data_IF_580008633897
#
_entry.id   IF_580008633897
#
_cell.length_a   1.000
_cell.length_b   1.000
_cell.length_c   1.000
_cell.angle_alpha   90.00
_cell.angle_beta   90.00
_cell.angle_gamma   90.00
#
_symmetry.space_group_name_H-M   'P 1'
#
loop_
_entity.id
_entity.type
_entity.pdbx_description
1 polymer ?
#
# COMPACT_ATOMS: atom_id res chain seq x y z
N UNK A 1 11.19 -22.44 -0.21
CA UNK A 1 11.32 -21.05 -0.11
C UNK A 1 9.66 -19.96 -0.41
N UNK A 2 9.63 -19.62 0.62
CA UNK A 2 8.07 -18.81 0.08
C UNK A 2 8.63 -17.85 -1.05
N UNK A 3 7.80 -17.68 -2.16
CA UNK A 3 8.13 -16.65 -3.26
C UNK A 3 7.79 -15.01 -2.51
N UNK A 4 8.19 -14.03 -3.01
CA UNK A 4 7.50 -13.07 -2.53
C UNK A 4 6.14 -12.43 -3.58
N UNK A 5 6.10 -13.82 -4.53
CA UNK A 5 4.98 -13.41 -4.99
C UNK A 5 3.87 -14.26 -4.70
N UNK A 6 3.56 -15.29 -4.05
CA UNK A 6 3.45 -16.51 -3.23
C UNK A 6 2.85 -15.41 -1.76
N UNK A 7 3.35 -14.75 -0.98
CA UNK A 7 3.10 -13.74 -0.03
C UNK A 7 2.16 -12.81 -0.52
N UNK A 8 2.42 -12.36 -1.36
CA UNK A 8 1.55 -11.26 -1.96
C UNK A 8 0.32 -11.22 -2.29
N UNK A 9 0.09 -12.85 -2.92
CA UNK A 9 -1.17 -13.40 -3.36
C UNK A 9 -2.11 -13.44 -1.82
N UNK A 10 -1.00 -14.21 -1.01
CA UNK A 10 -1.57 -14.78 0.49
C UNK A 10 -2.39 -13.20 0.63
N UNK A 11 -1.22 -12.34 1.34
CA UNK A 11 -1.82 -10.62 1.41
C UNK A 11 -3.18 -10.32 0.70
N UNK A 12 -3.23 -10.70 -0.01
CA UNK A 12 -4.22 -9.91 -1.21
C UNK A 12 -5.62 -10.56 -1.07
N UNK A 13 -5.42 -12.13 -1.02
CA UNK A 13 -6.56 -12.72 0.08
C UNK A 13 -7.10 -12.10 0.92
N UNK A 14 -6.57 -11.84 2.22
CA UNK A 14 -6.81 -11.31 3.28
C UNK A 14 -7.33 -10.24 2.90
N UNK A 15 -7.52 -9.52 2.57
CA UNK A 15 -7.92 -8.00 1.80
C UNK A 15 -9.20 -8.42 0.82
N UNK A 16 -9.17 -9.92 0.38
CA UNK A 16 -10.71 -9.89 -0.41
C UNK A 16 -11.76 -10.68 0.49
N UNK A 17 -11.26 -11.66 1.73
CA UNK A 17 -12.03 -12.04 2.37
C UNK A 17 -12.99 -10.93 3.03
N UNK A 18 -12.62 -10.32 3.61
CA UNK A 18 -12.64 -9.02 4.59
C UNK A 18 -12.93 -7.50 3.34
N UNK A 19 -13.91 -7.44 3.28
CA UNK A 19 -14.64 -5.89 2.66
C UNK A 19 -14.68 -4.87 3.87
N UNK A 20 -13.34 -3.70 3.61
CA UNK A 20 -13.46 -3.07 4.38
C UNK A 20 -12.05 -3.23 5.29
N UNK A 21 -11.55 -3.97 5.06
CA UNK A 21 -10.12 -4.37 6.05
C UNK A 21 -9.30 -3.33 6.22
N UNK A 22 -8.87 -2.75 7.20
CA UNK A 22 -7.74 -2.02 7.23
C UNK A 22 -6.36 -2.44 8.85
N UNK A 23 -5.15 -2.46 7.89
CA UNK A 23 -4.18 -3.24 8.81
C UNK A 23 -2.93 -2.38 8.61
N UNK A 24 -2.05 -2.15 9.97
CA UNK A 24 -0.40 -1.12 9.58
C UNK A 24 0.06 -2.47 9.50
N UNK A 25 1.28 -1.86 9.00
CA UNK A 25 2.49 -2.85 8.52
C UNK A 25 2.81 -4.29 9.40
N UNK A 26 2.68 -3.40 10.60
CA UNK A 26 3.03 -3.91 11.96
C UNK A 26 1.42 -5.40 12.20
N UNK A 27 0.41 -4.98 11.76
CA UNK A 27 -0.64 -6.14 11.65
C UNK A 27 -0.47 -7.53 10.36
N UNK A 28 -0.16 -6.53 9.68
CA UNK A 28 0.34 -7.45 8.44
C UNK A 28 1.45 -8.30 8.41
N UNK A 29 2.13 -8.04 9.55
CA UNK A 29 3.33 -8.44 9.46
C UNK A 29 3.08 -9.82 10.36
N UNK A 30 2.32 -9.69 11.68
CA UNK A 30 2.03 -10.58 12.43
C UNK A 30 1.08 -11.36 12.02
N UNK A 31 0.01 -11.34 10.85
CA UNK A 31 -0.82 -11.79 10.05
C UNK A 31 0.04 -13.07 9.29
N UNK A 32 0.88 -12.55 8.15
CA UNK A 32 1.82 -13.28 7.11
C UNK A 32 2.58 -13.89 7.90
N UNK A 33 3.51 -13.28 8.76
CA UNK A 33 4.58 -14.30 9.46
C UNK A 33 5.46 -14.04 8.99
N UNK A 34 6.39 -12.81 8.17
CA UNK A 34 7.09 -12.68 7.18
C UNK A 34 7.81 -11.35 7.91
N UNK A 35 9.38 -11.33 7.21
CA UNK A 35 9.78 -10.08 7.78
C UNK A 35 9.67 -8.90 7.26
N UNK A 36 9.47 -7.72 7.87
CA UNK A 36 8.97 -6.54 8.10
C UNK A 36 9.87 -5.70 6.88
N UNK A 37 11.16 -6.20 6.36
CA UNK A 37 10.70 -5.07 5.12
C UNK A 37 10.40 -6.07 3.51
N UNK A 38 10.04 -7.35 3.89
CA UNK A 38 9.71 -8.10 2.49
C UNK A 38 7.84 -7.61 3.01
N UNK A 39 7.27 -7.59 3.89
CA UNK A 39 5.71 -7.39 4.17
C UNK A 39 5.72 -5.71 3.31
N UNK A 40 6.74 -5.07 3.52
CA UNK A 40 6.78 -3.63 3.35
C UNK A 40 6.81 -3.69 1.89
N UNK A 41 7.59 -3.86 1.19
CA UNK A 41 7.78 -4.03 -0.63
C UNK A 41 6.54 -4.87 -0.94
N UNK A 42 6.18 -6.16 -0.47
CA UNK A 42 4.78 -6.74 -0.65
C UNK A 42 3.38 -5.39 -0.80
N UNK A 43 3.30 -4.77 0.15
CA UNK A 43 2.18 -3.67 0.58
C UNK A 43 2.49 -2.54 -0.12
N UNK A 44 3.95 -2.08 -0.50
CA UNK A 44 4.08 -0.71 -1.37
C UNK A 44 3.98 -1.28 -2.34
N UNK A 45 4.52 -2.75 -3.67
CA UNK A 45 3.45 -2.99 -4.58
C UNK A 45 2.48 -3.43 -4.92
N UNK A 46 1.46 -3.89 -3.89
CA UNK A 46 -0.10 -3.56 -4.01
C UNK A 46 -0.61 -2.33 -3.59
N UNK A 47 0.07 -0.98 -2.93
CA UNK A 47 -0.36 0.01 -3.42
C UNK A 47 0.14 0.98 -5.11
N UNK A 48 0.95 0.51 -5.23
CA UNK A 48 1.73 0.86 -6.48
C UNK A 48 0.72 0.32 -7.75
N UNK A 49 0.35 -0.62 -7.37
CA UNK A 49 -0.91 -1.39 -8.39
C UNK A 49 -2.27 -1.05 -8.17
N UNK A 50 -2.90 0.04 -7.04
CA UNK A 50 -3.97 0.68 -6.74
C UNK A 50 -4.84 -0.50 -6.03
N UNK A 51 -4.54 -1.72 -6.00
CA UNK A 51 -5.41 -2.69 -5.35
C UNK A 51 -4.99 -2.33 -3.92
N UNK A 52 -4.29 -1.92 -3.04
CA UNK A 52 -4.55 -1.01 -1.73
C UNK A 52 -4.12 0.60 -1.86
N UNK A 53 -5.02 1.06 -0.64
CA UNK A 53 -4.52 2.58 -0.23
C UNK A 53 -4.02 2.89 0.89
N UNK A 54 -2.77 3.73 1.09
CA UNK A 54 -2.30 4.33 2.22
C UNK A 54 -3.30 5.15 3.10
N UNK A 55 -4.07 4.82 4.53
CA UNK A 55 -4.87 6.09 4.58
C UNK A 55 -3.90 7.03 5.36
N UNK A 56 -4.80 8.38 5.87
CA UNK A 56 -3.72 9.53 6.63
C UNK A 56 -3.51 8.45 8.51
N UNK A 57 -3.99 7.58 8.60
CA UNK A 57 -3.99 6.89 9.90
C UNK A 57 -2.60 5.93 10.01
N UNK A 58 -2.07 5.40 8.68
CA UNK A 58 -0.81 4.50 8.62
C UNK A 58 -1.37 3.01 8.35
N UNK A 59 -2.54 3.04 8.03
CA UNK A 59 -3.00 1.45 7.58
C UNK A 59 -3.54 1.24 6.02
N UNK A 60 -3.84 0.60 6.02
CA UNK A 60 -3.70 -0.13 4.16
C UNK A 60 -4.99 -0.94 4.42
N UNK A 61 -5.85 -0.33 3.32
CA UNK A 61 -7.15 -1.04 2.91
C UNK A 61 -7.27 -0.79 1.72
N UNK A 62 -7.73 -1.41 0.91
CA UNK A 62 -8.53 -1.77 -0.05
C UNK A 62 -8.94 -0.65 -0.84
N UNK A 63 -8.27 -0.17 -2.35
CA UNK A 63 -8.70 1.21 -2.88
C UNK A 63 -10.43 1.06 -3.24
N UNK A 64 -11.01 -0.21 -3.51
CA UNK A 64 -12.24 -0.04 -4.03
C UNK A 64 -13.50 -0.06 -3.23
N UNK A 65 -12.51 -0.38 -1.85
CA UNK A 65 -14.12 -0.74 -0.97
C UNK A 65 -14.48 0.92 -0.21
N UNK A 66 -14.63 2.05 -1.31
CA UNK A 66 -15.38 3.18 -0.55
C UNK A 66 -14.38 4.19 -0.38
N UNK A 67 -13.17 4.44 -0.65
CA UNK A 67 -12.41 5.59 -0.46
C UNK A 67 -11.16 5.82 -1.52
N UNK A 68 -12.13 6.30 -2.56
CA UNK A 68 -11.14 7.50 -3.26
C UNK A 68 -10.96 8.40 -2.73
N UNK A 69 -10.12 8.60 -2.17
CA UNK A 69 -9.16 10.07 -1.65
C UNK A 69 -9.44 10.22 -3.53
N UNK A 70 -10.46 11.60 -3.34
CA UNK A 70 -9.83 12.43 -4.31
C UNK A 70 -8.90 13.29 -4.49
N UNK A 71 -7.97 13.44 -5.27
CA UNK A 71 -7.22 13.59 -4.93
C UNK A 71 -7.45 15.55 -4.82
N UNK A 72 -7.10 15.92 -3.74
CA UNK A 72 -6.72 17.37 -3.55
C UNK A 72 -5.67 17.62 -4.54
N UNK A 73 -6.26 18.52 -5.58
CA UNK A 73 -5.23 18.78 -6.12
C UNK A 73 -3.54 18.95 -6.12
N UNK A 74 -3.01 17.90 -6.26
CA UNK A 74 -1.91 17.71 -6.01
C UNK A 74 -1.22 19.09 -7.00
N UNK A 75 -0.88 19.94 -6.65
CA UNK A 75 -0.28 21.55 -7.41
C UNK A 75 1.33 20.89 -7.36
N UNK A 76 1.15 20.32 -9.16
CA UNK A 76 2.57 19.83 -9.44
C UNK A 76 3.87 20.94 -9.19
N UNK A 77 4.06 21.47 -8.09
CA UNK A 77 4.78 22.10 -7.87
C UNK A 77 6.52 21.98 -9.17
N UNK A 78 6.21 22.85 -9.83
CA UNK A 78 7.00 23.01 -11.08
C UNK A 78 8.62 23.23 -10.26
N UNK A 79 8.98 22.02 -10.80
CA UNK A 79 10.62 22.00 -9.85
C UNK A 79 11.23 22.88 -11.02
N UNK A 80 11.33 24.26 -10.86
CA UNK A 80 11.71 25.51 -11.61
C UNK A 80 13.35 25.10 -11.78
N UNK A 81 14.07 24.73 -12.47
CA UNK A 81 15.50 24.60 -13.00
C UNK A 81 16.12 25.47 -12.43
N UNK A 82 16.77 25.40 -11.42
CA UNK A 82 17.96 26.57 -11.17
C UNK A 82 19.24 26.43 -12.01
N UNK A 83 19.63 27.44 -12.51
CA UNK A 83 21.12 27.37 -12.52
C UNK A 83 21.23 28.54 -13.64
N UNK A 84 21.40 29.93 -14.09
CA UNK A 84 22.87 30.29 -13.55
C UNK A 84 23.85 30.31 -15.24
N UNK A 85 24.10 31.12 -15.78
CA UNK A 85 24.43 32.00 -15.97
C UNK A 85 24.82 33.50 -16.85
#
# INVERSE_FOLDING_TARGET
MRTTDEIRERVRAEYLEMPGLQLTLEQVQRLCGIDRRVCRTVLDSLVAELFLCVKPNGTYGRAWDGHHPRPAHATLKNAAHRRAS
#
